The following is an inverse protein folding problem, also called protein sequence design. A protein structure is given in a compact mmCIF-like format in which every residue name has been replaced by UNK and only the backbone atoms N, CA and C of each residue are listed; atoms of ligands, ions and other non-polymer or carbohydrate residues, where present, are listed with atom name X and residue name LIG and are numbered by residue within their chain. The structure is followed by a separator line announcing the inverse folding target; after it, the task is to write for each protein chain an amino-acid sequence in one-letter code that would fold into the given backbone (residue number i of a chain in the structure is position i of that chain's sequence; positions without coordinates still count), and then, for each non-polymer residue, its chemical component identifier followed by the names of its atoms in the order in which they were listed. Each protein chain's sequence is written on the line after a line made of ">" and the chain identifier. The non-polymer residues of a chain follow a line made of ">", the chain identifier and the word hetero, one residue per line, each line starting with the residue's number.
data_IF_927708553617
#
_entry.id   IF_927708553617
#
_cell.length_a   1.000
_cell.length_b   1.000
_cell.length_c   1.000
_cell.angle_alpha   90.00
_cell.angle_beta   90.00
_cell.angle_gamma   90.00
#
_symmetry.space_group_name_H-M   'P 1'
#
loop_
_entity.id
_entity.type
_entity.pdbx_description
1 polymer ?
#
# COMPACT_ATOMS: atom_id res chain seq x y z
N UNK A 1 6.74 -5.78 -19.23
CA UNK A 1 7.13 -6.83 -19.17
C UNK A 1 5.66 -7.42 -18.11
N UNK A 2 5.43 -8.73 -18.62
CA UNK A 2 4.24 -9.60 -18.03
C UNK A 2 5.03 -9.69 -16.28
N UNK A 3 4.23 -9.90 -15.46
CA UNK A 3 3.99 -10.27 -14.40
C UNK A 3 4.60 -11.77 -13.66
N UNK A 4 4.39 -12.29 -15.18
CA UNK A 4 4.93 -13.82 -15.19
C UNK A 4 6.66 -13.99 -15.20
N UNK A 5 6.77 -13.08 -15.90
CA UNK A 5 8.56 -12.85 -16.24
C UNK A 5 8.90 -12.35 -14.97
N UNK A 6 8.46 -11.89 -14.06
CA UNK A 6 8.72 -11.93 -12.75
C UNK A 6 8.87 -12.42 -12.05
N UNK A 7 7.36 -12.88 -11.84
CA UNK A 7 7.83 -14.34 -11.18
C UNK A 7 8.62 -15.41 -11.15
N UNK A 8 8.89 -15.50 -12.91
CA UNK A 8 9.93 -16.50 -12.81
C UNK A 8 11.78 -15.80 -13.38
N UNK A 9 11.81 -14.61 -12.80
CA UNK A 9 13.01 -14.02 -12.78
C UNK A 9 13.50 -13.35 -11.81
N UNK A 10 12.33 -12.65 -10.85
CA UNK A 10 12.88 -11.78 -9.82
C UNK A 10 11.87 -11.81 -8.66
N UNK A 11 11.09 -12.88 -8.52
CA UNK A 11 10.14 -13.41 -7.20
C UNK A 11 10.26 -12.48 -6.06
N UNK A 12 11.87 -12.08 -5.43
CA UNK A 12 11.91 -11.10 -4.32
C UNK A 12 11.29 -10.08 -4.43
N UNK A 13 10.80 -9.48 -5.98
CA UNK A 13 10.20 -7.83 -6.77
C UNK A 13 8.62 -8.13 -6.34
N UNK A 14 8.03 -9.63 -5.97
CA UNK A 14 6.63 -9.59 -5.91
C UNK A 14 5.70 -8.89 -4.93
N UNK A 15 7.05 -8.94 -4.04
CA UNK A 15 5.99 -8.10 -2.46
C UNK A 15 6.37 -6.96 -1.96
N UNK A 16 7.28 -6.11 -2.82
CA UNK A 16 7.96 -4.43 -2.72
C UNK A 16 7.14 -3.94 -2.36
N UNK A 17 5.49 -4.56 -2.50
CA UNK A 17 4.38 -3.53 -1.96
C UNK A 17 4.21 -3.47 -0.37
N UNK A 18 5.02 -4.34 0.41
CA UNK A 18 5.21 -4.65 1.70
C UNK A 18 5.82 -2.99 2.13
N UNK A 19 7.05 -3.04 1.73
CA UNK A 19 8.11 -1.73 2.19
C UNK A 19 7.00 -0.54 1.84
N UNK A 20 6.12 0.15 0.96
CA UNK A 20 5.12 0.58 0.85
C UNK A 20 3.91 0.99 1.28
N UNK A 21 4.11 1.00 3.45
CA UNK A 21 2.90 0.13 4.18
C UNK A 21 2.39 1.63 4.20
N UNK A 22 3.32 2.98 4.38
CA UNK A 22 3.00 4.60 4.36
C UNK A 22 1.79 5.49 3.21
N UNK A 23 2.26 4.47 2.10
CA UNK A 23 1.65 4.83 0.83
C UNK A 23 0.06 5.24 0.55
N UNK A 24 -1.18 4.32 0.65
CA UNK A 24 -2.02 4.42 1.34
C UNK A 24 -2.77 5.58 1.97
N UNK A 25 -1.49 6.11 3.24
CA UNK A 25 -1.85 7.06 4.31
C UNK A 25 -1.42 8.19 3.59
N UNK A 26 -0.38 8.20 2.78
CA UNK A 26 0.03 9.34 2.45
C UNK A 26 -0.68 9.86 1.13
N UNK A 27 -1.07 8.75 0.66
CA UNK A 27 -2.00 9.53 -0.53
C UNK A 27 -3.32 10.34 -0.37
N UNK A 28 -3.89 10.23 1.15
CA UNK A 28 -4.70 10.88 1.42
C UNK A 28 -4.81 12.48 1.98
N UNK A 29 -3.41 12.42 2.17
CA UNK A 29 -2.77 13.79 2.59
C UNK A 29 -3.91 14.78 1.72
N UNK A 30 -4.19 15.80 2.15
CA UNK A 30 -5.10 16.96 1.41
C UNK A 30 -4.29 18.61 1.68
N UNK A 31 -3.61 19.05 0.62
CA UNK A 31 -2.59 20.46 0.88
C UNK A 31 -4.04 21.27 1.98
N UNK A 32 -4.66 21.42 1.72
CA UNK A 32 -5.71 22.26 1.52
C UNK A 32 -5.73 22.35 3.29
N UNK A 33 -6.76 21.21 3.49
CA UNK A 33 -6.76 20.82 5.00
C UNK A 33 -5.36 20.94 5.71
N UNK A 34 -4.21 20.76 5.39
CA UNK A 34 -2.97 20.74 5.87
C UNK A 34 -2.42 22.42 6.16
N UNK A 35 -2.63 22.93 5.50
CA UNK A 35 -2.76 24.63 5.39
C UNK A 35 -3.55 25.27 6.32
N UNK A 36 -5.12 25.00 6.22
CA UNK A 36 -6.28 25.01 7.32
C UNK A 36 -6.10 24.63 9.10
N UNK A 37 -5.18 23.31 8.55
CA UNK A 37 -4.97 22.92 10.09
C UNK A 37 -3.59 24.32 10.84
N UNK A 38 -3.15 24.28 9.83
CA UNK A 38 -1.55 24.76 10.25
C UNK A 38 -1.79 26.65 10.74
N UNK A 39 -3.00 27.30 9.67
CA UNK A 39 -3.20 28.20 10.05
C UNK A 39 -3.89 28.50 10.82
N UNK A 40 -4.74 27.38 11.77
CA UNK A 40 -5.58 27.48 12.83
C UNK A 40 -4.98 27.28 13.96
N UNK A 41 -4.01 26.24 13.84
CA UNK A 41 -2.81 26.43 15.32
C UNK A 41 -2.03 27.71 15.64
N UNK A 42 -1.52 28.51 14.38
CA UNK A 42 -0.67 29.56 14.83
C UNK A 42 -1.82 30.49 14.97
N UNK A 43 -2.66 30.52 14.22
CA UNK A 43 -3.85 31.55 14.99
C UNK A 43 -4.24 31.41 16.40
N UNK A 44 -4.53 30.15 16.82
CA UNK A 44 -4.46 29.94 18.54
C UNK A 44 -3.25 30.26 19.31
N UNK A 45 -2.27 30.19 18.87
CA UNK A 45 -1.05 30.49 19.67
C UNK A 45 -0.50 32.07 19.51
N UNK A 46 -1.16 32.63 18.97
CA UNK A 46 -1.34 33.87 18.47
C UNK A 46 -2.56 34.89 19.98
N UNK A 47 -3.61 33.87 19.77
CA UNK A 47 -4.53 34.27 20.67
C UNK A 47 -4.14 34.10 22.19
N UNK A 48 -3.47 33.34 22.53
CA UNK A 48 -2.76 32.83 23.86
C UNK A 48 -1.99 34.11 24.24
N UNK A 49 -1.11 34.18 23.12
CA UNK A 49 0.09 35.73 23.20
C UNK A 49 -0.68 36.73 23.22
N UNK A 50 -1.67 37.48 22.74
CA UNK A 50 -2.49 38.34 22.81
C UNK A 50 -3.65 38.49 24.70
N UNK A 51 -4.05 37.00 24.77
CA UNK A 51 -4.74 37.34 26.13
C UNK A 51 -3.46 37.07 27.47
N UNK A 52 -2.64 36.74 27.30
CA UNK A 52 -1.47 36.62 27.73
C UNK A 52 -1.12 38.22 28.34
N UNK A 53 -0.74 38.74 27.05
CA UNK A 53 -0.45 40.24 27.27
C UNK A 53 -1.65 41.40 27.94
N UNK A 54 -2.71 40.99 27.64
CA UNK A 54 -4.03 41.82 28.39
C UNK A 54 -4.18 41.03 29.60
N UNK A 55 -3.98 39.92 29.74
CA UNK A 55 -3.94 39.95 31.59
C UNK A 55 -3.09 40.39 32.35
N UNK A 56 -2.72 41.36 31.95
CA UNK A 56 -1.27 41.53 32.61
C UNK A 56 -2.34 42.93 33.38
N UNK A 57 -3.26 44.19 33.01
CA UNK A 57 -3.93 44.58 33.76
C UNK A 57 -5.09 44.64 34.10
N UNK A 58 -5.08 42.92 34.51
CA UNK A 58 -6.16 42.54 35.59
C UNK A 58 -5.83 42.16 36.88
N UNK A 59 -4.32 42.11 37.19
CA UNK A 59 -4.08 42.38 38.64
C UNK A 59 -3.13 41.02 39.07
N UNK A 60 -3.39 40.92 40.26
CA UNK A 60 -3.02 39.57 40.80
C UNK A 60 -4.13 38.09 40.47
N UNK A 61 -5.45 38.56 40.65
CA UNK A 61 -6.56 37.42 39.87
C UNK A 61 -5.92 36.67 38.92
N UNK A 62 -5.13 37.13 37.91
CA UNK A 62 -4.81 36.82 36.73
C UNK A 62 -3.49 35.87 36.69
N UNK A 63 -2.89 35.99 38.26
CA UNK A 63 -1.53 35.50 38.22
C UNK A 63 -1.05 34.09 37.61
N UNK A 64 -1.73 33.23 38.12
CA UNK A 64 -2.09 31.68 37.87
C UNK A 64 -2.73 31.42 36.16
N UNK A 65 -2.90 32.23 35.43
CA UNK A 65 -3.15 32.15 34.00
C UNK A 65 -1.98 32.94 33.74
N UNK A 66 -1.05 34.16 34.00
CA UNK A 66 -0.36 34.16 33.27
C UNK A 66 0.83 33.29 33.44
N UNK A 67 0.95 32.30 34.47
CA UNK A 67 2.35 31.75 34.58
C UNK A 67 1.78 30.10 34.08
N UNK A 68 0.18 29.28 33.94
CA UNK A 68 0.18 28.43 33.42
C UNK A 68 0.48 28.69 31.76
N UNK A 69 -0.39 29.95 31.19
CA UNK A 69 0.29 30.72 29.21
C UNK A 69 1.53 30.62 29.60
N UNK A 70 2.48 31.06 30.12
CA UNK A 70 3.34 31.25 30.09
C UNK A 70 4.09 29.43 29.78
N UNK A 71 3.98 28.85 30.74
CA UNK A 71 4.97 27.85 30.71
C UNK A 71 3.99 26.63 29.35
N UNK A 72 2.89 26.74 29.20
CA UNK A 72 2.59 26.55 27.87
C UNK A 72 3.19 27.00 26.03
N UNK A 73 2.96 28.33 26.33
CA UNK A 73 4.02 28.91 25.33
C UNK A 73 5.03 28.25 25.15
N UNK A 74 6.01 28.39 25.85
CA UNK A 74 7.66 27.75 26.12
C UNK A 74 7.22 26.27 25.41
N UNK A 75 6.59 25.39 25.51
CA UNK A 75 5.88 24.02 24.96
C UNK A 75 5.15 23.76 23.30
N UNK A 76 4.40 25.21 23.63
CA UNK A 76 3.98 24.70 22.06
C UNK A 76 4.55 25.35 21.39
N UNK A 77 5.57 27.19 21.44
CA UNK A 77 6.59 27.27 20.36
C UNK A 77 7.48 26.47 19.67
N UNK A 78 7.74 25.57 20.34
CA UNK A 78 8.44 25.01 20.14
C UNK A 78 8.56 23.31 19.08
N UNK A 79 7.40 22.91 19.19
CA UNK A 79 6.32 21.72 18.95
C UNK A 79 5.61 22.85 17.32
N UNK A 80 5.52 23.93 17.55
CA UNK A 80 4.67 24.67 16.12
C UNK A 80 6.19 25.33 15.29
N UNK A 81 7.33 25.31 15.54
CA UNK A 81 8.57 25.55 15.12
C UNK A 81 9.04 24.75 14.05
N UNK A 82 8.54 23.42 15.25
CA UNK A 82 9.02 21.44 14.43
C UNK A 82 8.30 21.89 13.30
N UNK A 83 6.96 21.75 12.96
CA UNK A 83 5.92 21.62 12.69
C UNK A 83 5.98 22.47 11.23
N UNK A 84 6.48 24.02 11.61
CA UNK A 84 6.78 24.85 11.04
C UNK A 84 7.57 24.08 9.77
N UNK A 85 8.98 23.77 10.44
CA UNK A 85 9.92 23.27 9.57
C UNK A 85 9.91 22.59 8.59
N UNK A 86 8.97 21.43 9.08
CA UNK A 86 8.52 20.11 8.39
C UNK A 86 8.03 20.35 7.12
N UNK A 87 6.56 21.27 7.88
CA UNK A 87 5.76 21.78 6.45
C UNK A 87 6.65 22.53 5.77
N UNK A 88 7.42 23.25 5.84
CA UNK A 88 8.18 24.20 4.87
C UNK A 88 9.36 23.16 3.79
N UNK A 89 9.67 22.19 4.43
CA UNK A 89 10.48 21.40 3.75
C UNK A 89 10.15 20.93 2.67
N UNK A 90 8.83 20.09 3.20
CA UNK A 90 7.91 19.24 2.19
C UNK A 90 6.96 20.69 1.05
N UNK A 91 6.56 21.54 1.38
CA UNK A 91 6.05 22.08 0.94
C UNK A 91 6.16 22.68 -0.59
N UNK A 92 7.56 22.58 -0.66
CA UNK A 92 8.05 23.44 -1.91
C UNK A 92 8.06 22.19 -2.60
N UNK A 93 7.97 21.01 -2.24
CA UNK A 93 7.69 20.13 -3.98
C UNK A 93 6.57 19.26 -3.45
N UNK A 94 5.93 19.34 -2.64
CA UNK A 94 4.89 18.78 -2.11
C UNK A 94 3.81 18.38 -3.06
N UNK A 95 3.37 19.21 -4.46
CA UNK A 95 2.41 18.54 -5.42
C UNK A 95 3.04 17.80 -5.92
N UNK A 96 3.99 18.54 -6.41
CA UNK A 96 5.00 16.99 -7.12
C UNK A 96 4.97 15.53 -6.52
N UNK A 97 5.29 15.60 -5.37
CA UNK A 97 5.44 13.97 -4.10
C UNK A 97 3.81 13.52 -3.94
N UNK A 98 2.72 14.34 -4.03
CA UNK A 98 1.38 13.87 -4.02
C UNK A 98 0.84 13.56 -5.18
N UNK A 99 1.52 13.81 -6.61
CA UNK A 99 0.80 13.44 -7.51
C UNK A 99 2.13 12.18 -7.88
N UNK A 100 3.58 11.88 -7.73
CA UNK A 100 4.01 10.54 -7.53
C UNK A 100 3.50 9.72 -6.37
N UNK A 101 3.23 10.02 -5.14
CA UNK A 101 2.24 9.23 -4.36
C UNK A 101 0.88 8.71 -4.95
N UNK A 102 0.27 9.61 -5.83
CA UNK A 102 -1.30 8.61 -6.34
C UNK A 102 -1.02 7.90 -7.45
N UNK A 103 0.05 8.03 -8.45
CA UNK A 103 0.77 7.57 -9.40
C UNK A 103 1.07 6.47 -9.02
N UNK A 104 1.95 6.44 -7.96
CA UNK A 104 2.64 4.96 -7.46
C UNK A 104 1.83 4.01 -6.46
N UNK A 105 0.79 4.51 -5.87
CA UNK A 105 -0.73 3.61 -5.36
C UNK A 105 -1.03 3.25 -6.46
N UNK A 106 -1.46 3.91 -7.52
CA UNK A 106 -2.56 3.16 -8.67
C UNK A 106 -1.44 2.26 -9.32
N UNK A 107 -0.02 2.24 -9.29
CA UNK A 107 0.23 1.60 -9.76
C UNK A 107 0.49 0.23 -9.52
N UNK A 108 0.62 0.09 -7.39
CA UNK A 108 1.19 -0.67 -6.99
C UNK A 108 -0.05 -1.58 -6.43
N UNK A 109 -1.71 -0.91 -6.94
CA UNK A 109 -3.09 -1.73 -6.95
C UNK A 109 -3.09 -2.77 -8.02
N UNK A 110 -2.86 -2.06 -9.35
CA UNK A 110 -2.80 -2.49 -10.27
C UNK A 110 -1.69 -4.05 -10.35
N UNK A 111 -0.78 -3.40 -9.98
CA UNK A 111 0.40 -4.68 -10.18
C UNK A 111 -0.06 -5.86 -9.30
N UNK A 112 -0.80 -5.07 -7.98
CA UNK A 112 -1.16 -6.59 -7.02
C UNK A 112 -2.57 -7.35 -7.42
N UNK A 113 -3.19 -6.81 -7.79
CA UNK A 113 -4.26 -6.90 -8.54
C UNK A 113 -3.70 -8.24 -10.13
N UNK A 114 -2.98 -7.71 -11.01
CA UNK A 114 -2.40 -8.31 -11.79
C UNK A 114 -1.66 -9.79 -11.35
N UNK A 115 -0.93 -9.48 -10.37
CA UNK A 115 -0.09 -10.65 -9.97
C UNK A 115 -1.15 -11.63 -9.16
N UNK A 116 -2.08 -11.64 -8.48
CA UNK A 116 -3.18 -12.50 -7.77
C UNK A 116 -3.77 -13.22 -9.54
N UNK A 117 -4.12 -12.63 -10.36
CA UNK A 117 -4.54 -12.64 -11.58
C UNK A 117 -3.71 -13.49 -12.41
N UNK A 118 -2.74 -13.38 -12.77
CA UNK A 118 -1.60 -14.18 -12.90
C UNK A 118 -1.94 -15.80 -12.41
N UNK A 119 -1.36 -15.37 -10.94
CA UNK A 119 -1.25 -16.74 -10.10
C UNK A 119 -2.57 -17.92 -10.57
N UNK A 120 -3.72 -16.61 -10.45
CA UNK A 120 -5.40 -17.75 -10.67
C UNK A 120 -5.23 -18.25 -12.36
N UNK A 121 -4.44 -17.93 -12.84
CA UNK A 121 -3.98 -18.32 -14.36
C UNK A 121 -3.33 -19.24 -14.14
N UNK A 122 -2.36 -19.56 -13.60
CA UNK A 122 -1.57 -20.21 -14.04
C UNK A 122 -1.97 -21.78 -13.23
N UNK A 123 -2.72 -21.46 -12.12
CA UNK A 123 -3.42 -22.58 -11.32
C UNK A 123 -4.56 -23.24 -12.49
N UNK A 124 -4.97 -22.28 -13.18
CA UNK A 124 -6.23 -23.37 -14.43
C UNK A 124 -5.06 -23.88 -15.20
N UNK A 125 -4.13 -23.43 -15.83
CA UNK A 125 -3.43 -23.88 -16.83
C UNK A 125 -2.55 -24.98 -16.51
N UNK A 126 -1.83 -25.64 -15.35
CA UNK A 126 -1.82 -26.09 -14.97
C UNK A 126 -2.79 -27.31 -14.29
N UNK A 127 -4.00 -27.26 -14.26
CA UNK A 127 -4.99 -27.85 -13.27
C UNK A 127 -5.22 -28.70 -15.01
N UNK A 128 -5.52 -28.38 -16.03
CA UNK A 128 -5.84 -28.38 -17.40
C UNK A 128 -5.05 -29.29 -17.86
N UNK A 129 -2.80 -29.15 -18.18
CA UNK A 129 -2.57 -30.04 -18.77
C UNK A 129 -2.41 -30.74 -17.91
N UNK A 130 -2.86 -31.32 -16.27
CA UNK A 130 -2.87 -32.42 -15.42
C UNK A 130 -3.58 -33.32 -16.07
N UNK A 131 -5.00 -32.29 -16.16
CA UNK A 131 -6.57 -33.24 -16.69
C UNK A 131 -5.67 -34.08 -18.06
N UNK A 132 -5.85 -33.68 -19.13
CA UNK A 132 -5.55 -33.61 -20.03
C UNK A 132 -4.44 -34.97 -20.11
N UNK A 133 -3.05 -34.90 -19.69
CA UNK A 133 -2.01 -35.96 -19.72
C UNK A 133 -2.85 -37.24 -18.88
N UNK A 134 -3.56 -37.28 -17.32
CA UNK A 134 -4.19 -38.21 -16.82
C UNK A 134 -5.33 -38.66 -18.18
N UNK A 135 -6.32 -38.26 -19.30
CA UNK A 135 -6.67 -38.62 -19.70
C UNK A 135 -5.88 -39.31 -21.09
N UNK A 136 -4.70 -38.96 -21.23
CA UNK A 136 -3.60 -39.51 -22.49
C UNK A 136 -3.17 -40.78 -21.99
N UNK A 137 -2.91 -40.77 -20.37
CA UNK A 137 -2.13 -42.05 -20.01
C UNK A 137 -3.38 -43.06 -19.70
N UNK A 138 -4.54 -42.87 -19.65
CA UNK A 138 -5.98 -43.82 -19.16
C UNK A 138 -6.25 -44.52 -20.73
N UNK A 139 -6.12 -43.62 -21.70
CA UNK A 139 -6.61 -43.96 -23.11
C UNK A 139 -5.11 -44.78 -23.61
N UNK A 140 -3.83 -44.42 -23.39
CA UNK A 140 -2.97 -45.28 -23.52
C UNK A 140 -2.47 -46.75 -22.79
N UNK A 141 -3.26 -46.57 -21.74
CA UNK A 141 -3.00 -48.17 -20.82
C UNK A 141 -4.30 -48.65 -21.40
N UNK A 142 -5.51 -48.15 -21.68
CA UNK A 142 -6.85 -49.14 -22.43
C UNK A 142 -6.25 -49.86 -23.72
N UNK A 143 -5.74 -49.11 -24.72
CA UNK A 143 -4.88 -49.23 -26.01
C UNK A 143 -3.64 -50.56 -25.46
N UNK A 144 -2.91 -50.47 -24.69
CA UNK A 144 -1.78 -51.82 -24.44
C UNK A 144 -2.85 -53.10 -23.42
N UNK A 145 -4.27 -52.51 -22.95
CA UNK A 145 -4.75 -53.70 -22.71
C UNK A 145 -5.58 -54.33 -23.65
N UNK A 146 -5.49 -53.53 -24.76
CA UNK A 146 -6.37 -54.10 -25.84
C UNK A 146 -5.50 -54.88 -26.89
N UNK A 147 -4.09 -54.54 -27.28
CA UNK A 147 -3.12 -55.25 -27.97
C UNK A 147 -2.82 -56.74 -27.13
N UNK A 148 -2.99 -56.64 -25.87
CA UNK A 148 -2.67 -58.13 -25.00
C UNK A 148 -3.68 -58.74 -25.33
N UNK A 149 -4.87 -59.00 -25.76
CA UNK A 149 -6.02 -59.33 -25.46
C UNK A 149 -6.54 -60.35 -26.96
N UNK A 150 -5.57 -59.89 -28.00
CA UNK A 150 -5.84 -60.81 -29.31
C UNK A 150 -5.91 -62.26 -29.26
N UNK A 151 -6.93 -63.71 -30.06
CA UNK A 151 -6.96 -65.06 -29.59
C UNK A 151 -5.89 -65.23 -30.58
N UNK A 152 -5.35 -65.98 -30.08
CA UNK A 152 -4.81 -67.09 -31.05
C UNK A 152 -5.57 -67.86 -31.34
N UNK A 153 -6.21 -67.91 -32.75
CA UNK A 153 -7.41 -68.40 -33.55
C UNK A 153 -6.10 -69.56 -33.65
N UNK A 154 -6.40 -70.99 -33.15
CA UNK A 154 -6.49 -71.62 -33.52
C UNK A 154 -7.38 -72.67 -34.53
N UNK A 155 -6.98 -72.58 -35.92
CA UNK A 155 -7.57 -72.98 -37.02
C UNK A 155 -7.31 -75.03 -36.76
N UNK A 156 -8.60 -75.58 -37.17
CA UNK A 156 -9.13 -77.12 -37.02
C UNK A 156 -8.87 -77.16 -38.30
N UNK A 157 -8.46 -78.22 -38.83
CA UNK A 157 -8.74 -78.60 -39.97
C UNK A 157 -9.02 -80.26 -39.88
N UNK A 158 -10.29 -80.45 -40.33
CA UNK A 158 -11.15 -81.55 -40.89
C UNK A 158 -12.18 -81.18 -40.98
#
# INVERSE_FOLDING_TARGET
>A
MSGRVLADKLPEVLDFSKDLASLEAASKIQMRILAEEMQAISKGLEKVVQELSTSEIDGPVSENFRKTSKDFLLSAEAEVRTLASLYSGVFSNLEVYLDVISTLRNFVRMFNQAHVENCRQLELETKKAAESEKLKMDASRKESKRHLQTPIHTGNVK
#
